data_IF_642206253315
#
_entry.id   IF_642206253315
#
_cell.length_a   1.000
_cell.length_b   1.000
_cell.length_c   1.000
_cell.angle_alpha   90.00
_cell.angle_beta   90.00
_cell.angle_gamma   90.00
#
_symmetry.space_group_name_H-M   'P 1'
#
loop_
_entity.id
_entity.type
_entity.pdbx_description
1 polymer ?
#
# COMPACT_ATOMS: atom_id res chain seq x y z
N UNK A 1 7.01 12.76 7.25
CA UNK A 1 7.80 12.92 8.12
C UNK A 1 9.03 12.08 7.28
N UNK A 2 10.10 12.88 7.02
CA UNK A 2 11.67 12.90 6.51
C UNK A 2 11.75 11.97 7.53
N UNK A 3 13.65 10.92 6.97
CA UNK A 3 13.92 10.51 7.96
C UNK A 3 15.01 11.12 8.52
N UNK A 4 15.29 12.43 7.67
CA UNK A 4 15.86 13.25 8.57
C UNK A 4 15.78 14.07 9.53
N UNK A 5 14.08 13.98 9.70
CA UNK A 5 13.24 14.47 11.43
C UNK A 5 13.87 13.42 11.91
N UNK A 6 13.87 12.30 12.00
CA UNK A 6 14.42 11.28 13.03
C UNK A 6 16.18 11.43 14.04
N UNK A 7 16.65 12.35 13.12
CA UNK A 7 18.23 12.82 13.97
C UNK A 7 17.98 13.22 15.33
N UNK A 8 18.57 12.51 16.10
CA UNK A 8 18.49 13.02 17.15
C UNK A 8 17.34 12.68 18.40
N UNK A 9 16.78 11.90 17.74
CA UNK A 9 15.34 11.64 18.43
C UNK A 9 15.27 10.10 18.89
N UNK A 10 14.63 9.60 20.68
CA UNK A 10 14.96 8.31 20.30
C UNK A 10 13.55 7.69 19.51
N UNK A 11 14.04 6.63 18.71
CA UNK A 11 13.00 6.09 17.84
C UNK A 11 13.03 4.42 17.89
N UNK A 12 11.75 4.28 18.11
CA UNK A 12 11.41 2.69 17.95
C UNK A 12 10.80 2.39 16.94
N UNK A 13 11.17 0.91 16.32
CA UNK A 13 10.48 0.50 15.48
C UNK A 13 9.30 -0.78 16.43
N UNK A 14 8.20 -0.92 15.69
CA UNK A 14 7.44 -1.79 16.06
C UNK A 14 6.98 -2.94 15.32
N UNK A 15 7.29 -4.12 15.77
CA UNK A 15 7.28 -5.23 14.95
C UNK A 15 8.33 -5.67 14.33
N UNK A 16 9.24 -7.11 14.11
CA UNK A 16 10.11 -7.47 13.29
C UNK A 16 9.42 -8.19 12.24
N UNK A 17 8.79 -7.92 11.57
CA UNK A 17 7.85 -8.25 9.85
C UNK A 17 8.85 -7.81 9.36
N UNK A 18 8.55 -8.65 7.87
CA UNK A 18 9.21 -8.23 6.55
C UNK A 18 9.78 -6.26 6.55
N UNK A 19 8.42 -5.49 6.80
CA UNK A 19 8.40 -4.07 6.82
C UNK A 19 9.41 -3.76 8.00
N UNK A 20 9.13 -4.03 9.29
CA UNK A 20 9.92 -3.85 10.32
C UNK A 20 11.77 -4.05 10.07
N UNK A 21 11.91 -5.11 9.56
CA UNK A 21 13.54 -5.33 9.17
C UNK A 21 13.79 -4.46 7.98
N UNK A 22 12.96 -4.22 6.97
CA UNK A 22 13.22 -3.05 5.93
C UNK A 22 13.46 -1.62 6.42
N UNK A 23 12.51 -1.36 7.47
CA UNK A 23 12.46 -0.46 8.16
C UNK A 23 13.90 0.03 8.77
N UNK A 24 14.37 -1.04 9.50
CA UNK A 24 15.42 -1.22 10.41
C UNK A 24 16.30 -0.96 9.30
N UNK A 25 16.73 -1.84 8.67
CA UNK A 25 18.00 -1.59 7.64
C UNK A 25 18.13 -0.44 6.82
N UNK A 26 16.60 0.78 6.57
CA UNK A 26 16.78 1.78 5.87
C UNK A 26 17.24 3.21 6.77
N UNK A 27 16.47 3.04 8.41
CA UNK A 27 16.91 3.40 9.19
C UNK A 27 18.35 3.60 9.34
N UNK A 28 19.07 2.69 9.80
CA UNK A 28 20.35 2.58 9.73
C UNK A 28 21.52 2.58 8.60
N UNK A 29 21.08 2.66 7.57
CA UNK A 29 21.89 2.88 6.32
C UNK A 29 21.92 4.71 6.25
N UNK A 30 20.33 5.20 6.35
CA UNK A 30 20.29 6.80 6.40
C UNK A 30 21.10 7.47 7.73
N UNK A 31 20.72 7.13 8.55
CA UNK A 31 21.49 7.47 10.00
C UNK A 31 21.99 6.73 10.94
N UNK A 32 23.19 6.27 10.61
CA UNK A 32 24.09 5.26 11.32
C UNK A 32 23.76 5.48 12.48
N UNK A 33 24.18 6.46 13.16
CA UNK A 33 23.87 7.06 14.87
C UNK A 33 22.71 6.83 15.58
N UNK A 34 21.26 6.80 14.80
CA UNK A 34 20.27 7.04 15.31
C UNK A 34 19.68 6.15 16.57
N UNK A 35 19.48 6.86 17.52
CA UNK A 35 18.81 5.81 18.65
C UNK A 35 18.01 4.68 18.24
N UNK A 36 17.81 3.81 18.06
CA UNK A 36 16.79 2.86 17.95
C UNK A 36 16.87 1.86 18.92
N UNK A 37 15.81 1.76 18.67
CA UNK A 37 15.10 0.21 19.88
C UNK A 37 13.86 -0.02 19.21
N UNK A 38 13.85 -1.72 19.62
CA UNK A 38 12.57 -2.67 18.72
C UNK A 38 11.88 -2.69 19.98
N UNK A 39 10.56 -2.83 19.51
CA UNK A 39 9.47 -3.19 20.33
C UNK A 39 8.44 -4.73 19.28
N UNK A 40 7.98 -5.37 20.33
CA UNK A 40 7.60 -6.59 19.66
C UNK A 40 6.73 -7.12 20.77
N UNK A 41 5.38 -7.51 20.15
CA UNK A 41 4.29 -7.86 21.28
C UNK A 41 4.62 -9.21 21.72
N UNK A 42 5.38 -10.11 21.24
CA UNK A 42 5.87 -11.65 21.48
C UNK A 42 7.47 -11.61 21.39
N UNK A 43 8.35 -12.35 22.14
CA UNK A 43 9.68 -12.48 22.30
C UNK A 43 10.19 -13.29 20.66
N UNK A 44 10.78 -12.84 20.04
CA UNK A 44 11.35 -12.81 18.16
C UNK A 44 11.90 -14.21 18.63
N UNK A 45 12.05 -14.64 17.48
CA UNK A 45 12.81 -15.86 17.53
C UNK A 45 14.46 -16.11 17.41
N UNK A 46 15.01 -16.93 17.65
CA UNK A 46 16.40 -16.86 18.31
C UNK A 46 17.37 -15.89 16.64
N UNK A 47 16.62 -16.89 15.44
CA UNK A 47 17.43 -16.18 13.99
C UNK A 47 16.78 -14.72 13.85
N UNK A 48 15.79 -14.23 14.23
CA UNK A 48 15.17 -12.69 14.26
C UNK A 48 16.49 -12.13 15.78
N UNK A 49 16.75 -12.69 16.70
CA UNK A 49 17.27 -11.81 17.63
C UNK A 49 18.81 -11.86 17.56
N UNK A 50 19.52 -13.13 16.28
CA UNK A 50 20.87 -12.73 15.63
C UNK A 50 21.12 -12.08 15.12
N UNK A 51 19.66 -11.78 13.80
CA UNK A 51 19.79 -10.90 13.17
C UNK A 51 19.74 -9.46 13.71
N UNK A 52 19.24 -9.17 14.40
CA UNK A 52 19.35 -8.10 15.18
C UNK A 52 21.02 -7.41 16.04
N UNK A 53 21.37 -8.39 16.33
CA UNK A 53 22.59 -8.19 17.00
C UNK A 53 23.28 -7.97 15.66
N UNK A 54 23.20 -8.47 14.06
CA UNK A 54 24.06 -7.68 12.92
C UNK A 54 23.82 -6.41 13.01
N UNK A 55 22.89 -5.42 13.62
CA UNK A 55 22.85 -4.23 13.54
C UNK A 55 22.98 -3.63 14.99
N UNK A 56 24.18 -4.03 15.50
CA UNK A 56 24.22 -3.29 16.78
C UNK A 56 23.55 -3.74 17.87
N UNK A 57 23.70 -2.76 19.00
CA UNK A 57 23.30 -2.87 20.07
C UNK A 57 21.89 -2.48 20.19
N UNK A 58 20.58 -3.29 19.70
CA UNK A 58 19.62 -2.36 19.29
C UNK A 58 18.86 -2.71 20.66
N UNK A 59 18.42 -2.38 21.79
CA UNK A 59 17.26 -2.41 23.05
C UNK A 59 16.20 -3.34 22.13
N UNK A 60 15.79 -4.54 22.21
CA UNK A 60 14.63 -5.33 21.99
C UNK A 60 13.75 -4.85 23.80
N UNK A 61 12.63 -4.46 23.30
CA UNK A 61 11.19 -4.53 24.35
C UNK A 61 10.57 -5.66 23.96
N UNK A 62 9.90 -6.44 24.72
CA UNK A 62 8.84 -7.51 24.21
C UNK A 62 7.72 -7.63 25.29
N UNK A 63 6.64 -7.93 24.64
CA UNK A 63 4.99 -8.13 25.83
C UNK A 63 4.96 -7.17 26.66
N UNK A 64 4.88 -6.83 27.77
CA UNK A 64 4.06 -6.16 28.70
C UNK A 64 5.31 -4.79 28.55
N UNK A 65 6.49 -5.03 28.16
CA UNK A 65 7.79 -3.95 28.11
C UNK A 65 7.13 -2.80 26.76
N UNK A 66 6.55 -3.63 25.86
CA UNK A 66 6.01 -2.27 24.92
C UNK A 66 5.30 -0.95 25.71
N UNK A 67 4.05 -2.00 26.03
CA UNK A 67 3.49 -0.50 26.37
C UNK A 67 4.15 0.05 27.58
N UNK A 68 4.95 -0.54 28.53
CA UNK A 68 5.12 0.66 29.85
C UNK A 68 6.77 1.37 29.14
N UNK A 69 7.13 1.10 27.66
CA UNK A 69 8.41 1.74 27.17
C UNK A 69 7.98 2.69 25.91
N UNK A 70 6.66 2.74 25.80
CA UNK A 70 6.32 3.80 24.38
C UNK A 70 6.47 5.01 24.54
N UNK A 71 6.34 5.65 25.71
CA UNK A 71 6.20 7.10 25.88
C UNK A 71 8.30 7.53 26.41
N UNK A 72 9.11 6.44 26.17
CA UNK A 72 10.63 6.58 26.23
C UNK A 72 10.86 6.80 25.02
N UNK A 73 10.10 7.28 23.89
CA UNK A 73 10.57 7.06 22.28
C UNK A 73 9.56 8.75 21.77
N UNK A 74 10.12 9.32 21.13
CA UNK A 74 9.75 10.57 20.41
C UNK A 74 8.87 10.10 19.20
N UNK A 75 9.54 8.81 18.39
CA UNK A 75 9.14 8.57 17.25
C UNK A 75 8.88 6.71 17.58
N UNK A 76 7.79 6.23 16.88
CA UNK A 76 7.38 4.88 16.90
C UNK A 76 7.06 4.82 15.64
N UNK A 77 7.99 4.14 14.67
CA UNK A 77 7.49 3.39 13.22
C UNK A 77 6.96 2.31 13.15
N UNK A 78 5.32 2.01 13.12
CA UNK A 78 4.65 0.82 13.37
C UNK A 78 4.88 -0.14 11.95
N UNK A 79 5.23 -1.37 11.97
CA UNK A 79 4.22 -2.43 10.70
C UNK A 79 2.98 -2.32 10.89
N UNK A 80 2.62 -3.12 9.62
CA UNK A 80 1.03 -2.96 9.23
C UNK A 80 0.33 -3.79 10.75
N UNK A 81 0.83 -4.83 11.39
CA UNK A 81 0.47 -5.97 12.00
C UNK A 81 -0.28 -4.69 13.17
N UNK A 82 0.75 -4.56 13.63
CA UNK A 82 0.25 -3.52 14.95
C UNK A 82 -0.62 -2.40 14.33
N UNK A 83 -2.02 -2.98 15.22
CA UNK A 83 -3.61 -1.75 15.05
C UNK A 83 -3.23 -0.47 15.71
N UNK A 84 -3.18 0.53 15.01
CA UNK A 84 -3.25 2.30 15.17
C UNK A 84 -4.58 2.51 15.91
N UNK A 85 -5.77 1.64 16.37
CA UNK A 85 -6.57 1.58 17.14
C UNK A 85 -6.33 0.82 18.75
N UNK A 86 -4.92 0.25 18.92
CA UNK A 86 -4.41 0.11 20.29
C UNK A 86 -4.78 1.29 21.48
N UNK A 87 -5.55 1.04 22.14
CA UNK A 87 -5.74 2.02 23.24
C UNK A 87 -4.02 2.69 23.90
N UNK A 88 -3.06 1.52 24.11
CA UNK A 88 -1.82 2.42 24.43
C UNK A 88 -1.33 3.18 23.33
N UNK A 89 -1.55 3.22 22.06
CA UNK A 89 -1.22 4.49 20.77
C UNK A 89 -1.96 5.46 20.98
N UNK A 90 -3.27 5.55 21.40
CA UNK A 90 -3.90 6.51 21.37
C UNK A 90 -3.42 7.28 22.92
N UNK A 91 -3.01 6.61 23.94
CA UNK A 91 -2.62 6.92 25.44
C UNK A 91 -1.05 7.73 25.17
N UNK A 92 0.03 7.02 23.55
CA UNK A 92 1.29 7.47 23.19
C UNK A 92 0.87 8.45 23.08
N UNK A 93 0.16 8.66 21.81
CA UNK A 93 -0.20 9.84 20.99
C UNK A 93 -0.55 11.27 21.48
N UNK A 94 -1.35 11.18 22.94
CA UNK A 94 -1.65 12.06 23.90
C UNK A 94 -0.59 12.80 24.37
N UNK A 95 0.15 12.29 24.78
CA UNK A 95 1.18 12.31 25.49
C UNK A 95 2.80 12.57 24.56
N UNK A 96 2.39 12.97 23.20
CA UNK A 96 3.17 13.53 22.46
C UNK A 96 3.94 12.68 21.86
N UNK A 97 3.83 11.21 21.90
CA UNK A 97 4.89 10.23 20.99
C UNK A 97 4.51 10.27 19.59
N UNK A 98 5.17 10.56 18.49
CA UNK A 98 4.76 10.74 17.18
C UNK A 98 4.64 8.97 16.81
N UNK A 99 3.63 8.87 15.16
CA UNK A 99 3.42 7.31 14.60
C UNK A 99 3.70 7.75 13.90
N UNK A 100 4.51 6.64 12.75
CA UNK A 100 4.39 6.54 11.35
C UNK A 100 4.68 5.24 11.02
N UNK A 101 4.80 4.86 9.57
CA UNK A 101 5.07 3.89 9.01
C UNK A 101 6.06 3.40 7.96
N UNK A 102 6.43 2.65 7.32
CA UNK A 102 7.21 2.48 6.25
C UNK A 102 7.14 2.96 4.75
N UNK A 103 5.67 2.87 4.71
CA UNK A 103 5.05 3.44 3.82
C UNK A 103 5.31 4.89 3.99
N UNK A 104 4.40 5.41 4.89
CA UNK A 104 4.42 6.92 5.31
C UNK A 104 5.93 7.55 5.34
N UNK A 105 7.12 6.69 5.55
CA UNK A 105 8.66 7.20 5.63
C UNK A 105 9.04 7.50 3.80
N UNK A 106 8.86 6.38 3.38
CA UNK A 106 8.53 6.34 1.27
C UNK A 106 8.26 7.32 0.96
N UNK A 107 6.77 7.56 0.98
CA UNK A 107 6.09 8.57 0.10
C UNK A 107 6.39 10.00 0.79
N UNK A 108 7.09 10.11 2.22
CA UNK A 108 7.87 11.61 2.35
C UNK A 108 8.70 11.84 1.55
N UNK A 109 9.60 10.57 1.72
CA UNK A 109 10.82 10.48 0.90
C UNK A 109 10.91 11.11 -0.74
N UNK A 110 10.17 10.61 -1.07
CA UNK A 110 9.62 10.33 -2.44
C UNK A 110 8.32 10.87 -3.31
N UNK A 111 7.88 11.94 -3.39
CA UNK A 111 6.88 12.27 -3.21
C UNK A 111 6.89 13.17 -4.79
N UNK A 112 7.73 12.99 -5.35
CA UNK A 112 7.40 13.27 -6.91
C UNK A 112 7.74 12.68 -7.51
N UNK A 113 7.42 11.20 -7.33
CA UNK A 113 7.39 10.13 -7.82
C UNK A 113 6.14 9.88 -8.87
N UNK A 114 5.98 9.31 -10.10
CA UNK A 114 4.92 8.23 -9.98
C UNK A 114 3.96 6.90 -9.74
N UNK A 115 3.32 7.02 -8.58
CA UNK A 115 3.11 6.23 -8.09
C UNK A 115 1.42 5.72 -8.47
N UNK A 116 1.26 4.45 -8.19
CA UNK A 116 0.07 3.56 -8.80
C UNK A 116 -0.40 2.77 -7.36
N UNK A 117 -1.17 3.56 -6.39
CA UNK A 117 -1.83 2.93 -5.16
C UNK A 117 -3.01 1.87 -5.66
N UNK A 118 -2.94 0.65 -5.52
CA UNK A 118 -4.36 -0.58 -5.35
C UNK A 118 -4.26 -0.80 -3.80
N UNK A 119 -5.56 -0.91 -3.62
CA UNK A 119 -5.88 -1.31 -2.97
C UNK A 119 -7.44 -1.84 -2.94
N UNK A 120 -7.68 -2.66 -1.96
CA UNK A 120 -9.29 -3.47 -2.39
C UNK A 120 -9.43 -4.62 -1.21
N UNK A 121 -10.27 -5.50 -1.32
CA UNK A 121 -10.55 -6.69 -0.40
C UNK A 121 -9.96 -7.91 -1.20
N UNK A 122 -10.26 -8.16 -2.57
CA UNK A 122 -10.12 -9.27 -3.33
C UNK A 122 -8.89 -8.79 -4.37
N UNK A 123 -8.34 -9.40 -5.24
CA UNK A 123 -7.81 -8.63 -6.78
C UNK A 123 -6.69 -7.94 -6.45
N UNK A 124 -6.37 -7.85 -5.41
CA UNK A 124 -4.91 -6.44 -5.28
C UNK A 124 -3.87 -6.78 -5.79
N UNK A 125 -3.24 -8.42 -5.31
CA UNK A 125 -2.03 -9.08 -6.05
C UNK A 125 -2.02 -9.38 -7.42
N UNK A 126 -2.91 -9.69 -7.84
CA UNK A 126 -3.10 -10.00 -9.29
C UNK A 126 -3.37 -8.85 -10.03
N UNK A 127 -4.12 -7.50 -9.53
CA UNK A 127 -4.15 -6.48 -10.44
C UNK A 127 -2.61 -5.52 -10.31
N UNK A 128 -2.08 -5.75 -9.49
CA UNK A 128 -0.70 -4.81 -8.97
C UNK A 128 -0.03 -5.27 -9.82
N UNK A 129 0.07 -7.09 -10.31
CA UNK A 129 0.99 -7.60 -10.75
C UNK A 129 0.46 -7.25 -12.64
N UNK A 130 -0.57 -7.12 -13.10
CA UNK A 130 -0.95 -7.50 -14.07
C UNK A 130 -0.74 -5.86 -14.52
N UNK A 131 -0.81 -4.92 -14.06
CA UNK A 131 -0.15 -3.44 -14.03
C UNK A 131 1.23 -3.53 -14.55
N UNK A 132 1.81 -3.96 -13.72
CA UNK A 132 3.43 -3.92 -13.63
C UNK A 132 3.49 -5.02 -15.05
N UNK A 133 3.26 -5.49 -15.12
CA UNK A 133 3.51 -7.07 -16.38
C UNK A 133 3.42 -5.81 -17.58
N UNK A 134 1.99 -5.23 -17.79
CA UNK A 134 1.19 -4.71 -18.87
C UNK A 134 2.28 -3.45 -19.06
N UNK A 135 2.74 -2.38 -17.97
CA UNK A 135 3.62 -1.55 -18.03
C UNK A 135 5.10 -1.93 -18.32
N UNK A 136 6.24 -3.05 -18.45
CA UNK A 136 7.02 -3.36 -18.05
C UNK A 136 6.98 -4.05 -19.81
N UNK A 137 6.13 -4.59 -20.39
CA UNK A 137 5.80 -5.31 -21.98
C UNK A 137 5.92 -3.87 -22.64
N UNK A 138 5.35 -3.04 -22.10
CA UNK A 138 5.07 -1.58 -23.05
C UNK A 138 6.57 -0.77 -22.85
N UNK A 139 7.97 -1.82 -22.79
CA UNK A 139 8.68 -1.04 -22.30
C UNK A 139 9.05 0.59 -21.03
N UNK A 140 8.30 0.29 -20.04
CA UNK A 140 8.66 0.96 -19.12
C UNK A 140 8.91 0.27 -17.77
N UNK A 141 9.68 1.06 -17.43
CA UNK A 141 10.89 0.62 -15.60
C UNK A 141 9.60 0.68 -14.75
N UNK A 142 8.94 0.01 -14.54
CA UNK A 142 8.12 -0.30 -13.10
C UNK A 142 8.80 -1.08 -12.31
N UNK A 143 8.25 -0.46 -10.77
CA UNK A 143 8.89 -1.41 -9.82
C UNK A 143 7.43 -1.80 -9.07
N UNK A 144 7.04 -3.44 -8.39
CA UNK A 144 6.17 -3.82 -7.97
C UNK A 144 6.72 -3.63 -6.00
N UNK A 145 5.85 -3.06 -5.71
CA UNK A 145 6.57 -2.56 -4.12
C UNK A 145 5.11 -2.68 -3.09
N UNK A 146 5.27 -2.59 -1.89
CA UNK A 146 4.61 -2.62 -1.12
C UNK A 146 3.93 -3.91 -0.18
N UNK A 147 2.80 -3.93 -0.27
CA UNK A 147 2.45 -5.34 0.28
C UNK A 147 2.88 -6.75 -0.54
N UNK A 148 3.12 -6.62 -1.45
CA UNK A 148 3.45 -7.72 -2.70
C UNK A 148 5.01 -6.99 -2.97
N UNK A 149 5.82 -7.63 -3.36
CA UNK A 149 6.86 -6.91 -4.43
C UNK A 149 7.95 -6.85 -3.27
N UNK A 150 8.33 -5.57 -3.37
CA UNK A 150 10.18 -5.33 -2.70
C UNK A 150 9.13 -4.14 -1.43
N UNK A 151 9.51 -4.70 -0.07
CA UNK A 151 8.66 -3.76 0.74
C UNK A 151 9.07 -2.34 0.26
N UNK A 152 8.32 -0.76 0.29
CA UNK A 152 8.45 0.14 -0.40
C UNK A 152 9.71 0.92 0.23
N UNK A 153 9.62 1.15 1.20
CA UNK A 153 10.87 1.54 2.38
C UNK A 153 12.58 0.95 1.63
N UNK A 154 12.46 -0.19 1.28
CA UNK A 154 14.03 -0.39 1.10
C UNK A 154 14.09 -0.11 -0.60
N UNK A 155 13.28 0.83 -1.03
CA UNK A 155 13.89 1.31 -2.69
C UNK A 155 13.42 3.15 -2.30
N UNK A 156 14.63 3.62 -1.12
CA UNK A 156 14.08 4.88 -1.10
C UNK A 156 15.64 5.48 -2.15
N UNK A 157 16.51 4.76 -2.70
CA UNK A 157 17.29 4.89 -3.56
C UNK A 157 16.88 4.62 -4.99
N UNK A 158 16.09 3.17 -4.91
CA UNK A 158 15.68 2.86 -6.44
C UNK A 158 15.21 4.14 -7.66
N UNK A 159 15.09 3.88 -8.64
CA UNK A 159 14.48 4.51 -9.93
C UNK A 159 13.59 3.87 -10.03
N UNK A 160 12.52 4.56 -10.62
CA UNK A 160 10.85 3.87 -11.36
C UNK A 160 10.53 4.62 -12.61
N UNK A 161 9.98 4.36 -13.61
CA UNK A 161 9.04 5.56 -14.20
C UNK A 161 7.58 5.32 -14.10
N UNK A 162 7.36 4.07 -12.82
CA UNK A 162 6.04 4.26 -12.50
C UNK A 162 6.52 3.16 -11.17
N UNK A 163 5.58 3.24 -10.11
CA UNK A 163 5.84 2.88 -8.71
C UNK A 163 4.45 2.08 -8.36
N UNK A 164 4.00 0.69 -8.83
CA UNK A 164 3.07 -0.32 -8.98
C UNK A 164 2.89 -0.36 -7.52
N UNK A 165 2.45 0.30 -6.62
CA UNK A 165 2.44 -0.20 -4.81
C UNK A 165 0.60 -1.01 -4.45
N UNK A 166 1.13 -2.08 -4.06
CA UNK A 166 -0.16 -2.79 -3.52
C UNK A 166 -0.33 -2.09 -2.00
N UNK A 167 -1.18 -1.79 -1.21
CA UNK A 167 -1.51 -1.16 -0.42
C UNK A 167 -2.63 -2.00 0.43
N UNK A 168 -2.30 -3.18 1.28
CA UNK A 168 -3.34 -3.55 2.42
C UNK A 168 -3.73 -2.50 2.99
N UNK A 169 -5.47 -2.72 3.58
CA UNK A 169 -6.14 -1.35 4.75
C UNK A 169 -5.54 -1.39 5.93
N UNK A 170 -4.10 -2.04 6.53
CA UNK A 170 -3.48 -1.65 7.66
C UNK A 170 -2.26 -0.57 6.89
N UNK A 171 -1.96 -0.79 5.51
CA UNK A 171 -1.19 0.45 5.52
C UNK A 171 -1.60 1.66 5.02
N UNK A 172 -3.08 1.73 4.31
CA UNK A 172 -3.83 2.69 4.43
C UNK A 172 -4.53 3.37 5.12
N UNK A 173 -5.09 2.75 6.30
CA UNK A 173 -5.35 3.15 7.88
C UNK A 173 -4.51 4.24 8.12
N UNK A 174 -3.37 4.63 8.17
CA UNK A 174 -2.76 5.81 8.36
C UNK A 174 -1.75 6.45 7.05
N UNK A 175 -2.13 5.86 6.42
CA UNK A 175 -1.60 6.72 4.84
C UNK A 175 -1.84 8.48 4.60
N UNK A 176 -0.68 8.95 4.68
CA UNK A 176 -0.39 10.09 4.58
C UNK A 176 0.48 10.25 3.02
N UNK A 177 0.82 9.68 2.61
CA UNK A 177 1.36 10.29 1.18
C UNK A 177 0.09 11.00 -0.11
N UNK A 178 0.74 11.10 -1.24
CA UNK A 178 0.11 11.86 -2.09
C UNK A 178 -0.17 11.11 -3.61
N UNK A 179 -0.58 10.10 -4.07
CA UNK A 179 -0.63 8.85 -4.72
C UNK A 179 -0.74 9.99 -6.34
N UNK A 180 -0.26 9.33 -7.36
CA UNK A 180 -0.42 9.91 -8.52
C UNK A 180 -1.98 9.20 -8.93
N UNK A 181 -2.12 7.88 -8.80
CA UNK A 181 -3.19 7.38 -8.87
C UNK A 181 -3.43 6.18 -7.89
N UNK A 182 -4.73 5.94 -7.39
CA UNK A 182 -5.07 4.93 -6.53
C UNK A 182 -6.34 4.27 -7.13
N UNK A 183 -6.43 3.23 -7.10
CA UNK A 183 -7.65 2.00 -7.63
C UNK A 183 -8.14 1.18 -6.50
N UNK A 184 -9.57 1.51 -6.24
CA UNK A 184 -10.21 0.65 -5.18
C UNK A 184 -10.97 -0.74 -6.36
N UNK A 185 -10.66 -1.77 -5.96
CA UNK A 185 -10.87 -2.99 -6.98
C UNK A 185 -12.11 -3.53 -6.05
N UNK A 186 -12.96 -3.33 -4.80
CA UNK A 186 -13.47 -4.39 -4.22
C UNK A 186 -13.83 -4.00 -2.68
N UNK A 187 -15.07 -4.08 -2.01
CA UNK A 187 -14.97 -3.68 -1.17
C UNK A 187 -15.93 -4.57 -0.13
N UNK A 188 -15.49 -6.09 0.70
CA UNK A 188 -15.90 -6.62 1.82
C UNK A 188 -15.14 -6.86 3.13
N UNK A 189 -16.42 -6.74 4.19
CA UNK A 189 -15.79 -7.37 5.51
C UNK A 189 -14.96 -8.27 5.68
N UNK A 190 -13.23 -7.72 6.26
CA UNK A 190 -12.35 -8.57 6.62
C UNK A 190 -11.49 -7.70 7.79
N UNK A 191 -10.77 -8.64 8.36
CA UNK A 191 -9.48 -7.98 9.85
C UNK A 191 -10.37 -7.09 10.50
N UNK A 192 -11.66 -7.86 10.81
CA UNK A 192 -12.67 -6.75 11.82
C UNK A 192 -11.97 -6.62 13.49
N UNK A 193 -11.08 -7.61 13.64
CA UNK A 193 -10.02 -7.42 14.67
C UNK A 193 -9.67 -6.61 15.29
N UNK A 194 -8.82 -6.06 13.59
CA UNK A 194 -7.45 -5.23 13.61
C UNK A 194 -8.33 -3.90 13.32
N UNK A 195 -9.56 -3.62 12.82
CA UNK A 195 -10.07 -2.59 12.43
C UNK A 195 -11.61 -2.07 13.50
N UNK A 196 -11.68 -2.88 13.87
CA UNK A 196 -13.14 -2.87 14.95
C UNK A 196 -14.00 -2.77 14.50
N UNK A 197 -14.53 -2.13 13.55
CA UNK A 197 -15.95 -2.67 12.00
C UNK A 197 -15.70 -2.43 10.64
N UNK A 198 -16.52 -3.06 10.50
CA UNK A 198 -16.88 -2.76 8.67
C UNK A 198 -16.99 -1.50 8.18
N UNK A 199 -17.66 -0.43 8.65
CA UNK A 199 -17.36 1.02 8.38
C UNK A 199 -15.83 1.83 8.63
N UNK A 200 -15.12 1.20 10.07
CA UNK A 200 -13.73 1.62 9.39
C UNK A 200 -13.04 1.00 8.68
N UNK A 201 -13.12 -0.09 8.34
CA UNK A 201 -12.35 -1.04 7.30
C UNK A 201 -12.19 -0.15 6.16
N UNK A 202 -13.68 -0.05 5.76
CA UNK A 202 -13.60 0.69 4.47
C UNK A 202 -13.52 2.22 4.55
N UNK A 203 -13.02 3.10 5.65
CA UNK A 203 -12.96 4.14 5.48
C UNK A 203 -11.30 4.08 5.51
N UNK A 204 -10.96 2.81 5.98
CA UNK A 204 -9.28 3.07 6.06
C UNK A 204 -8.38 2.76 4.42
N UNK A 205 -9.56 2.30 3.47
CA UNK A 205 -9.16 1.41 2.09
C UNK A 205 -9.02 3.11 2.00
N UNK A 206 -10.16 3.57 1.62
CA UNK A 206 -10.83 4.59 1.03
C UNK A 206 -9.78 6.12 1.60
N UNK A 207 -8.94 6.03 2.64
CA UNK A 207 -8.19 6.84 2.76
C UNK A 207 -6.95 7.28 1.83
N UNK A 208 -6.23 6.35 1.39
CA UNK A 208 -5.61 6.35 0.06
C UNK A 208 -5.99 6.72 -1.54
N UNK A 209 -7.63 6.77 -1.60
CA UNK A 209 -8.52 7.78 -2.49
C UNK A 209 -8.76 9.24 -2.23
N UNK A 210 -8.75 9.27 -0.75
CA UNK A 210 -9.10 10.64 -0.18
C UNK A 210 -7.56 11.43 -0.53
N UNK A 211 -6.24 11.06 -0.47
CA UNK A 211 -5.28 11.96 -0.66
C UNK A 211 -4.52 11.53 -2.30
N UNK A 212 -5.67 11.09 -3.24
CA UNK A 212 -5.15 11.08 -4.66
C UNK A 212 -6.05 12.32 -5.16
N UNK A 213 -5.63 13.51 -6.16
CA UNK A 213 -6.15 13.94 -7.16
C UNK A 213 -7.70 13.76 -7.73
N UNK A 214 -8.32 14.63 -7.87
CA UNK A 214 -9.61 14.27 -8.81
C UNK A 214 -9.16 13.95 -10.02
N UNK A 215 -10.00 13.09 -10.22
CA UNK A 215 -9.85 12.41 -11.71
C UNK A 215 -8.78 11.39 -11.48
N UNK A 216 -7.95 11.19 -10.46
CA UNK A 216 -7.15 9.67 -10.46
C UNK A 216 -7.47 9.28 -9.65
N UNK A 217 -8.74 9.17 -9.31
CA UNK A 217 -9.37 7.79 -8.03
C UNK A 217 -9.91 6.73 -9.53
N UNK A 218 -9.94 5.26 -9.16
CA UNK A 218 -9.90 4.42 -10.55
C UNK A 218 -11.00 3.54 -9.38
N UNK A 219 -12.35 3.34 -9.52
CA UNK A 219 -13.27 2.71 -8.77
C UNK A 219 -14.09 1.82 -9.30
N UNK A 220 -14.40 0.63 -8.95
CA UNK A 220 -15.48 -0.35 -9.74
C UNK A 220 -16.48 0.34 -9.79
N UNK A 221 -17.60 0.10 -11.02
CA UNK A 221 -18.70 0.57 -11.23
C UNK A 221 -19.85 -0.93 -10.86
N UNK A 222 -19.28 -2.31 -11.29
CA UNK A 222 -20.21 -3.53 -10.89
C UNK A 222 -19.86 -3.50 -9.07
N UNK A 223 -19.05 -3.13 -8.50
CA UNK A 223 -19.45 -3.80 -7.01
C UNK A 223 -20.21 -1.94 -6.00
N UNK A 224 -21.16 -2.50 -5.68
CA UNK A 224 -22.02 -1.61 -4.94
C UNK A 224 -21.97 -0.68 -4.32
N UNK A 225 -20.70 -1.36 -3.10
CA UNK A 225 -19.91 -0.72 -1.74
C UNK A 225 -19.29 -0.16 -2.47
N UNK A 226 -18.44 0.03 -3.61
CA UNK A 226 -17.13 1.38 -4.18
C UNK A 226 -18.33 2.57 -4.73
N UNK A 227 -19.50 1.69 -5.00
CA UNK A 227 -20.15 2.69 -5.92
C UNK A 227 -21.11 3.71 -5.05
N UNK A 228 -21.15 3.47 -3.68
CA UNK A 228 -21.61 4.07 -2.77
C UNK A 228 -20.89 4.87 -2.48
N UNK A 229 -19.27 4.96 -2.45
CA UNK A 229 -18.48 6.09 -2.14
C UNK A 229 -18.36 6.90 -3.27
N UNK A 230 -18.73 6.77 -4.80
CA UNK A 230 -18.83 7.45 -5.83
C UNK A 230 -18.83 8.71 -4.91
N UNK A 231 -19.50 9.63 -4.61
CA UNK A 231 -20.53 10.56 -3.78
C UNK A 231 -19.03 11.63 -3.42
N UNK A 232 -18.17 10.58 -2.34
CA UNK A 232 -17.16 11.32 -1.58
C UNK A 232 -15.90 11.43 -2.72
N UNK A 233 -16.20 10.36 -3.87
CA UNK A 233 -14.80 10.05 -4.59
C UNK A 233 -15.00 11.11 -6.05
N UNK A 234 -15.61 12.39 -5.91
CA UNK A 234 -15.79 12.91 -7.07
C UNK A 234 -14.82 13.18 -8.10
N UNK A 235 -15.45 12.68 -9.98
CA UNK A 235 -14.32 12.75 -10.98
C UNK A 235 -13.40 11.58 -10.71
N UNK A 236 -14.04 10.23 -10.23
CA UNK A 236 -13.47 9.00 -10.02
C UNK A 236 -13.72 8.66 -11.20
N UNK A 237 -12.58 7.76 -11.76
CA UNK A 237 -13.04 7.17 -13.40
C UNK A 237 -13.48 5.17 -12.68
N UNK A 238 -14.16 5.12 -13.40
CA UNK A 238 -14.73 4.05 -13.18
C UNK A 238 -14.53 2.79 -14.11
N UNK A 239 -14.52 1.41 -13.97
CA UNK A 239 -13.92 0.25 -14.62
C UNK A 239 -15.43 -0.74 -14.39
N UNK A 240 -15.09 -1.52 -15.35
CA UNK A 240 -16.59 -2.50 -15.26
C UNK A 240 -17.71 -1.51 -15.39
N UNK A 241 -17.79 -0.09 -15.88
CA UNK A 241 -18.71 0.27 -16.85
C UNK A 241 -18.87 0.38 -18.53
N UNK A 242 -20.20 0.25 -18.51
CA UNK A 242 -20.54 -0.29 -20.01
C UNK A 242 -20.21 0.86 -20.95
N UNK A 243 -20.12 2.21 -20.55
CA UNK A 243 -19.97 3.58 -21.20
C UNK A 243 -18.22 3.29 -21.19
N UNK A 244 -17.71 2.93 -20.68
CA UNK A 244 -15.74 2.49 -20.63
C UNK A 244 -15.36 0.90 -20.49
N UNK A 245 -14.16 0.33 -19.84
CA UNK A 245 -13.81 -0.74 -19.93
C UNK A 245 -14.67 -1.87 -19.15
N UNK A 246 -14.98 -2.46 -19.60
CA UNK A 246 -15.76 -3.86 -18.97
C UNK A 246 -15.46 -4.93 -19.71
N UNK A 247 -17.14 -6.14 -19.06
CA UNK A 247 -16.88 -7.13 -19.71
C UNK A 247 -18.26 -7.54 -20.40
N UNK A 248 -18.08 -8.36 -21.57
CA UNK A 248 -19.54 -8.07 -22.01
C UNK A 248 -19.16 -9.34 -22.94
N UNK A 249 -20.35 -10.30 -22.80
CA UNK A 249 -20.07 -12.09 -23.15
C UNK A 249 -18.53 -12.70 -23.52
N UNK A 250 -17.85 -12.20 -22.59
CA UNK A 250 -16.65 -13.09 -22.74
C UNK A 250 -15.37 -12.39 -23.15
N UNK A 251 -15.67 -10.84 -23.49
CA UNK A 251 -14.92 -10.13 -24.20
C UNK A 251 -14.82 -8.83 -23.17
N UNK A 252 -13.35 -8.41 -22.72
CA UNK A 252 -13.16 -6.98 -22.40
C UNK A 252 -13.35 -6.14 -23.98
N UNK A 253 -14.51 -5.33 -23.66
CA UNK A 253 -14.79 -4.18 -24.35
C UNK A 253 -14.58 -2.53 -23.55
N UNK A 254 -14.11 -1.60 -24.75
CA UNK A 254 -14.54 -0.49 -23.96
C UNK A 254 -15.57 0.57 -24.91
N UNK A 255 -16.53 0.43 -23.93
CA UNK A 255 -17.59 1.34 -24.33
C UNK A 255 -18.39 0.26 -25.52
N UNK A 256 -18.37 0.15 -26.89
CA UNK A 256 -18.79 -0.46 -27.81
C UNK A 256 -18.09 -1.73 -28.36
N UNK A 257 -16.65 -1.10 -28.14
CA UNK A 257 -15.40 -1.88 -29.06
C UNK A 257 -15.08 -3.14 -28.33
N UNK A 258 -14.73 -3.86 -28.80
CA UNK A 258 -14.29 -5.99 -28.54
C UNK A 258 -13.11 -5.19 -28.68
N UNK A 259 -12.12 -5.45 -27.94
CA UNK A 259 -10.63 -5.25 -27.73
C UNK A 259 -10.15 -6.68 -27.25
N UNK A 260 -10.49 -7.64 -26.44
CA UNK A 260 -9.49 -8.49 -26.34
C UNK A 260 -10.43 -9.92 -25.36
N UNK A 261 -10.61 -10.81 -26.85
CA UNK A 261 -11.56 -12.47 -26.03
C UNK A 261 -10.91 -13.02 -24.67
N UNK A 262 -11.55 -13.59 -24.08
CA UNK A 262 -11.33 -14.60 -23.37
C UNK A 262 -10.49 -15.74 -23.17
N UNK A 263 -10.63 -16.12 -24.78
CA UNK A 263 -10.05 -17.17 -25.25
C UNK A 263 -8.28 -16.87 -25.35
N UNK A 264 -7.86 -15.45 -25.29
CA UNK A 264 -6.74 -14.74 -24.90
C UNK A 264 -5.75 -14.53 -24.18
N UNK A 265 -6.74 -14.68 -23.16
CA UNK A 265 -6.56 -14.23 -21.99
C UNK A 265 -5.68 -15.41 -21.12
N UNK A 266 -4.17 -15.42 -20.87
CA UNK A 266 -4.40 -16.92 -19.93
C UNK A 266 -4.73 -17.05 -18.62
N UNK A 267 -4.95 -16.04 -18.03
CA UNK A 267 -5.46 -15.75 -16.61
C UNK A 267 -6.83 -16.40 -16.66
N UNK A 268 -6.78 -17.48 -15.45
CA UNK A 268 -8.23 -18.18 -15.12
C UNK A 268 -9.51 -16.95 -14.13
N UNK A 269 -10.66 -17.58 -14.58
CA UNK A 269 -11.85 -17.06 -13.82
C UNK A 269 -12.35 -15.78 -14.34
N UNK A 270 -13.82 -15.78 -14.58
CA UNK A 270 -14.10 -14.48 -14.97
C UNK A 270 -13.74 -13.04 -14.03
N UNK A 271 -13.19 -13.22 -12.92
CA UNK A 271 -13.14 -12.28 -12.04
C UNK A 271 -11.72 -11.60 -12.50
N UNK A 272 -10.76 -12.03 -13.13
CA UNK A 272 -9.30 -11.96 -13.34
C UNK A 272 -10.08 -10.65 -15.15
N UNK A 273 -10.87 -11.13 -15.50
CA UNK A 273 -11.43 -9.90 -16.64
C UNK A 273 -11.69 -8.97 -15.74
N UNK A 274 -12.60 -8.37 -14.90
CA UNK A 274 -12.70 -7.28 -14.44
C UNK A 274 -11.46 -7.07 -13.52
N UNK A 275 -10.25 -7.50 -13.33
CA UNK A 275 -9.19 -7.25 -12.74
C UNK A 275 -8.27 -6.65 -14.02
N UNK A 276 -8.67 -7.42 -15.14
CA UNK A 276 -7.94 -6.59 -16.85
C UNK A 276 -8.59 -5.22 -17.28
N UNK A 277 -9.38 -4.75 -16.55
CA UNK A 277 -10.44 -4.12 -17.25
C UNK A 277 -9.57 -3.08 -15.74
N UNK A 278 -9.54 -3.29 -14.64
CA UNK A 278 -8.79 -2.42 -13.73
C UNK A 278 -7.55 -2.10 -14.41
N UNK A 279 -7.16 -3.07 -14.61
CA UNK A 279 -5.93 -2.58 -15.18
C UNK A 279 -5.20 -1.70 -16.36
N UNK A 280 -6.01 -1.96 -17.05
CA UNK A 280 -6.16 -1.72 -18.37
C UNK A 280 -6.39 0.33 -18.28
N UNK A 281 -8.16 0.34 -17.58
CA UNK A 281 -8.21 1.67 -16.71
C UNK A 281 -7.45 2.62 -15.76
N UNK A 282 -6.32 1.61 -15.49
CA UNK A 282 -4.77 2.68 -14.89
C UNK A 282 -4.15 2.70 -16.06
N UNK A 283 -3.61 2.15 -16.78
CA UNK A 283 -2.85 2.44 -17.62
C UNK A 283 -3.17 3.01 -18.73
N UNK A 284 -4.29 3.29 -19.08
CA UNK A 284 -4.74 4.43 -19.92
C UNK A 284 -4.80 5.65 -19.00
N UNK A 285 -4.57 5.76 -17.95
CA UNK A 285 -4.80 6.92 -16.73
C UNK A 285 -2.92 7.44 -16.77
N UNK A 286 -1.82 6.85 -16.95
CA UNK A 286 -0.69 7.08 -17.10
C UNK A 286 -0.53 7.33 -18.58
N UNK A 287 -1.62 7.38 -19.58
CA UNK A 287 -0.97 7.60 -21.00
C UNK A 287 -0.54 6.54 -21.67
N UNK A 288 -0.36 5.81 -21.62
CA UNK A 288 -0.28 4.17 -22.43
C UNK A 288 -1.50 3.76 -23.12
N UNK A 289 -1.36 3.78 -24.88
CA UNK A 289 -2.68 3.84 -25.54
C UNK A 289 -2.89 2.38 -25.08
N UNK A 290 -4.22 1.52 -25.12
CA UNK A 290 -4.64 0.56 -25.01
C UNK A 290 -3.82 -1.21 -25.36
N UNK A 291 -4.23 -0.14 -27.17
CA UNK A 291 -3.46 -1.14 -28.22
C UNK A 291 -2.22 -1.56 -27.57
N UNK A 292 -1.12 -1.17 -27.21
CA UNK A 292 0.27 -1.02 -26.58
C UNK A 292 0.16 -1.81 -25.50
N UNK A 293 -1.00 -2.09 -24.89
CA UNK A 293 -1.53 -2.82 -23.41
C UNK A 293 -1.51 -3.91 -23.33
N UNK A 294 -2.71 -4.88 -24.72
CA UNK A 294 -2.89 -5.82 -25.06
C UNK A 294 -2.17 -6.99 -25.42
N UNK A 295 -2.00 -8.29 -25.28
CA UNK A 295 -0.94 -9.41 -25.41
C UNK A 295 -1.54 -9.06 -27.33
N UNK A 296 0.33 -9.11 -28.14
CA UNK A 296 0.58 -9.53 -29.39
C UNK A 296 -0.64 -10.90 -29.68
#
# INVERSE_FOLDING_TARGET
>A
MLIRDFSGKRTAIWGLGREGWSTLTALRTELPSLQLAVLNDTKPGEDDTDRLRGFGNIPLFTGEQVRERLLDFDVVIKSPGVSLYRREIGQAREKGVLFSSSTNIWFAERADQTTVCITGTKGKSTTSSLIAHILSNAGRHCVLAGNIGVPVVSMLHGSADVWVIEMSSYQAADFKGSPSISLLLDLFPEHLDWHGSVDQYYRDKLRVLAQTARGRCVINAADPVTQGFRPVLEGSVTFNDSEGLHVEDGWIVDGGERLLPRERIGLPGDHNLSNICAALTVVRLLGLPIEQALPA
#
